data_IF_248698023172
#
_entry.id   IF_248698023172
#
_cell.length_a   1.000
_cell.length_b   1.000
_cell.length_c   1.000
_cell.angle_alpha   90.00
_cell.angle_beta   90.00
_cell.angle_gamma   90.00
#
_symmetry.space_group_name_H-M   'P 1'
#
loop_
_entity.id
_entity.type
_entity.pdbx_description
1 polymer ?
#
# COMPACT_ATOMS: atom_id res chain seq x y z
N UNK A 1 29.63 4.35 -9.93
CA UNK A 1 29.42 3.35 -9.66
C UNK A 1 29.53 2.30 -10.57
N UNK A 2 30.44 1.21 -10.52
CA UNK A 2 30.62 0.28 -11.15
C UNK A 2 28.95 -1.05 -11.47
N UNK A 3 28.82 -0.93 -12.35
CA UNK A 3 27.64 -1.97 -12.56
C UNK A 3 28.30 -2.98 -12.92
N UNK A 4 27.89 -4.20 -12.22
CA UNK A 4 28.66 -5.66 -12.23
C UNK A 4 27.96 -6.11 -12.80
N UNK A 5 29.10 -6.87 -14.17
CA UNK A 5 28.70 -7.30 -15.25
C UNK A 5 28.95 -9.00 -15.10
N UNK A 6 27.70 -9.45 -15.59
CA UNK A 6 28.34 -11.16 -15.74
C UNK A 6 28.00 -11.43 -17.12
N UNK A 7 28.96 -12.39 -17.44
CA UNK A 7 28.73 -12.89 -18.75
C UNK A 7 28.67 -14.74 -18.50
N UNK A 8 28.03 -15.50 -19.02
CA UNK A 8 27.74 -16.60 -19.12
C UNK A 8 27.70 -17.84 -20.18
N UNK A 9 28.36 -18.27 -20.57
CA UNK A 9 27.80 -19.44 -21.51
C UNK A 9 26.53 -20.12 -21.51
N UNK A 10 26.14 -19.90 -22.87
CA UNK A 10 24.87 -21.01 -22.75
C UNK A 10 25.29 -22.38 -23.20
N UNK A 11 24.13 -23.39 -23.03
CA UNK A 11 24.65 -25.08 -23.30
C UNK A 11 25.17 -24.77 -24.55
N UNK A 12 23.99 -23.90 -25.83
CA UNK A 12 24.14 -24.34 -26.67
C UNK A 12 26.06 -23.50 -26.93
N UNK A 13 26.49 -21.93 -26.70
CA UNK A 13 27.51 -21.89 -26.82
C UNK A 13 28.74 -22.59 -26.16
N UNK A 14 28.66 -23.07 -25.05
CA UNK A 14 29.41 -24.77 -24.58
C UNK A 14 29.56 -25.36 -25.86
N UNK A 15 28.71 -26.12 -26.50
CA UNK A 15 28.67 -26.79 -27.58
C UNK A 15 29.20 -26.03 -28.75
N UNK A 16 28.95 -25.11 -28.87
CA UNK A 16 29.92 -24.24 -30.03
C UNK A 16 31.56 -24.18 -29.41
N UNK A 17 31.74 -23.91 -28.59
CA UNK A 17 33.16 -23.84 -28.11
C UNK A 17 33.73 -24.90 -28.18
N UNK A 18 33.09 -26.22 -27.82
CA UNK A 18 33.96 -27.67 -27.92
C UNK A 18 33.89 -28.05 -29.33
N UNK A 19 32.91 -27.64 -30.13
CA UNK A 19 33.06 -28.07 -31.85
C UNK A 19 34.35 -26.86 -31.62
N UNK A 20 34.65 -25.95 -31.95
CA UNK A 20 35.94 -24.91 -31.94
C UNK A 20 36.73 -25.42 -31.73
N UNK A 21 37.01 -25.87 -30.91
CA UNK A 21 38.03 -25.81 -29.83
C UNK A 21 38.78 -27.64 -30.64
N UNK A 22 37.94 -28.48 -30.65
CA UNK A 22 38.12 -29.96 -31.62
C UNK A 22 38.89 -29.49 -32.87
N UNK A 23 38.46 -28.57 -33.81
CA UNK A 23 38.44 -28.21 -34.62
C UNK A 23 39.68 -27.21 -35.02
N UNK A 24 39.92 -26.28 -34.17
CA UNK A 24 41.75 -25.46 -33.92
C UNK A 24 42.45 -26.30 -33.84
N UNK A 25 42.30 -27.55 -32.38
CA UNK A 25 43.26 -28.69 -32.21
C UNK A 25 43.68 -29.47 -33.27
N UNK A 26 42.89 -29.84 -34.05
CA UNK A 26 42.77 -30.89 -35.28
C UNK A 26 43.46 -29.85 -36.60
N UNK A 27 43.27 -28.25 -36.55
CA UNK A 27 43.94 -27.78 -37.20
C UNK A 27 45.30 -27.55 -37.25
N UNK A 28 45.47 -27.36 -36.30
CA UNK A 28 46.98 -26.94 -35.47
C UNK A 28 47.64 -28.22 -35.37
N UNK A 29 47.27 -29.25 -34.70
CA UNK A 29 48.08 -30.78 -35.02
C UNK A 29 48.17 -31.31 -36.30
N UNK A 30 47.43 -31.19 -37.44
CA UNK A 30 47.65 -31.35 -38.63
C UNK A 30 48.40 -30.69 -39.49
N UNK A 31 48.52 -29.61 -39.86
CA UNK A 31 48.95 -28.33 -40.38
C UNK A 31 48.14 -28.32 -41.54
N UNK A 32 46.72 -28.41 -41.10
CA UNK A 32 45.94 -28.64 -42.61
C UNK A 32 45.08 -27.26 -42.84
N UNK A 33 45.67 -26.31 -43.69
CA UNK A 33 45.10 -25.33 -43.94
C UNK A 33 43.70 -24.96 -44.56
N UNK A 34 42.95 -26.28 -44.52
CA UNK A 34 41.24 -25.95 -44.86
C UNK A 34 40.86 -26.20 -43.36
N UNK A 35 41.36 -26.42 -42.16
CA UNK A 35 40.67 -27.10 -40.90
C UNK A 35 40.81 -25.74 -40.05
N UNK A 36 42.39 -24.46 -40.51
CA UNK A 36 42.77 -23.45 -40.04
C UNK A 36 41.58 -23.03 -40.37
N UNK A 37 41.26 -22.48 -42.01
CA UNK A 37 39.84 -21.63 -42.10
C UNK A 37 38.64 -21.87 -41.78
N UNK A 38 38.44 -23.16 -41.58
CA UNK A 38 37.41 -23.85 -41.00
C UNK A 38 37.76 -22.62 -39.54
N UNK A 39 38.58 -22.90 -38.56
CA UNK A 39 38.57 -22.81 -37.18
C UNK A 39 38.53 -21.16 -36.92
N UNK A 40 39.49 -20.41 -37.73
CA UNK A 40 39.28 -18.92 -38.04
C UNK A 40 37.96 -18.71 -38.38
N UNK A 41 36.78 -19.15 -38.84
CA UNK A 41 35.62 -18.70 -39.38
C UNK A 41 34.65 -18.89 -38.23
N UNK A 42 35.08 -20.39 -37.63
CA UNK A 42 34.12 -20.77 -36.02
C UNK A 42 34.72 -19.20 -35.08
N UNK A 43 35.81 -19.01 -35.10
CA UNK A 43 36.36 -17.64 -34.15
C UNK A 43 35.62 -16.67 -33.84
N UNK A 44 34.60 -16.35 -35.07
CA UNK A 44 34.35 -14.71 -35.41
C UNK A 44 32.83 -14.33 -35.02
N UNK A 45 32.08 -15.82 -35.13
CA UNK A 45 30.84 -16.00 -34.38
C UNK A 45 30.93 -15.38 -32.51
N UNK A 46 32.07 -16.31 -32.02
CA UNK A 46 32.42 -16.46 -30.85
C UNK A 46 32.45 -15.27 -30.31
N UNK A 47 33.74 -14.55 -30.67
CA UNK A 47 34.33 -13.52 -30.88
C UNK A 47 33.09 -11.81 -30.49
N UNK A 48 32.52 -12.15 -31.48
CA UNK A 48 31.41 -10.99 -31.80
C UNK A 48 31.09 -11.50 -31.02
N UNK A 49 30.16 -12.48 -30.37
CA UNK A 49 29.20 -12.75 -29.56
C UNK A 49 29.91 -12.30 -27.72
N UNK A 50 31.33 -12.44 -27.81
CA UNK A 50 31.78 -11.86 -26.73
C UNK A 50 31.53 -10.59 -26.54
N UNK A 51 31.95 -9.45 -27.31
CA UNK A 51 32.11 -8.04 -27.45
C UNK A 51 30.68 -7.52 -27.63
N UNK A 52 29.77 -7.97 -28.95
CA UNK A 52 28.35 -7.21 -28.95
C UNK A 52 27.48 -7.16 -27.77
N UNK A 53 27.49 -7.96 -26.60
CA UNK A 53 27.13 -7.71 -25.92
C UNK A 53 27.18 -6.89 -24.76
N UNK A 54 28.16 -6.64 -24.67
CA UNK A 54 29.09 -5.97 -23.84
C UNK A 54 28.76 -4.26 -24.51
N UNK A 55 29.21 -4.16 -25.50
CA UNK A 55 28.52 -3.07 -26.51
C UNK A 55 27.16 -2.73 -25.78
N UNK A 56 26.35 -3.14 -26.40
CA UNK A 56 25.22 -2.92 -26.40
C UNK A 56 24.19 -2.60 -25.24
N UNK A 57 24.35 -3.58 -24.09
CA UNK A 57 23.71 -2.92 -22.50
C UNK A 57 24.44 -1.65 -22.15
N UNK A 58 25.32 -1.26 -22.70
CA UNK A 58 26.26 -0.19 -21.94
C UNK A 58 25.11 1.19 -22.18
N UNK A 59 24.70 1.70 -23.06
CA UNK A 59 24.18 2.51 -23.05
C UNK A 59 22.35 2.60 -23.48
N UNK A 60 21.65 1.66 -22.67
CA UNK A 60 20.25 1.41 -22.16
C UNK A 60 20.23 2.02 -20.82
N UNK A 61 20.05 3.09 -20.48
CA UNK A 61 19.10 3.54 -19.18
C UNK A 61 17.81 2.80 -18.92
N UNK A 62 16.86 2.27 -18.11
CA UNK A 62 15.98 2.12 -17.78
C UNK A 62 15.30 2.46 -16.64
N UNK A 63 14.18 3.38 -16.59
CA UNK A 63 13.49 4.11 -15.61
C UNK A 63 12.02 3.08 -15.71
N UNK A 64 11.90 3.19 -13.67
CA UNK A 64 10.58 2.09 -13.61
C UNK A 64 9.95 2.89 -13.34
N UNK A 65 8.46 3.09 -13.59
CA UNK A 65 7.31 3.81 -13.00
C UNK A 65 6.65 2.89 -12.04
N UNK A 66 6.37 3.20 -10.92
CA UNK A 66 5.80 2.77 -10.21
C UNK A 66 4.01 3.37 -9.80
N UNK A 67 2.87 2.35 -9.36
CA UNK A 67 1.92 3.45 -9.35
C UNK A 67 2.39 3.96 -7.82
N UNK A 68 1.05 5.12 -7.62
CA UNK A 68 1.40 6.42 -6.38
C UNK A 68 0.90 5.24 -5.19
N UNK A 69 -0.10 4.56 -5.35
CA UNK A 69 -0.82 3.83 -4.43
C UNK A 69 -1.28 2.17 -4.31
N UNK A 70 -1.24 1.32 -4.03
CA UNK A 70 -1.41 -0.06 -4.11
C UNK A 70 -1.67 -0.61 -2.70
N UNK A 71 -3.23 -0.73 -2.54
CA UNK A 71 -4.03 -2.33 -1.96
C UNK A 71 -3.15 -3.01 -2.00
N UNK A 72 -3.21 -4.44 -1.00
CA UNK A 72 -2.71 -5.32 -1.14
C UNK A 72 -3.68 -6.42 -2.16
N UNK A 73 -3.69 -7.23 -2.32
CA UNK A 73 -4.39 -8.30 -3.74
C UNK A 73 -4.52 -7.18 -4.52
N UNK A 74 -4.39 -6.02 -4.89
CA UNK A 74 -4.43 -5.15 -6.27
C UNK A 74 -3.64 -5.39 -7.44
N UNK A 75 -4.39 -5.95 -8.34
CA UNK A 75 -3.19 -5.83 -9.99
C UNK A 75 -1.91 -4.53 -10.07
N UNK A 76 -1.02 -5.06 -9.58
CA UNK A 76 0.39 -4.13 -9.63
C UNK A 76 0.53 -4.21 -11.12
N UNK A 77 0.56 -2.97 -11.80
CA UNK A 77 1.33 -2.54 -13.06
C UNK A 77 2.53 -1.88 -13.05
N UNK A 78 3.38 -1.88 -13.50
CA UNK A 78 4.80 -1.72 -13.10
C UNK A 78 4.95 -1.19 -14.86
N UNK A 79 5.61 0.38 -15.01
CA UNK A 79 6.01 0.23 -16.46
C UNK A 79 7.47 0.68 -16.69
N UNK A 80 7.83 -0.36 -17.31
CA UNK A 80 9.72 -0.31 -17.78
C UNK A 80 10.13 0.31 -18.74
N UNK A 81 10.56 1.41 -18.66
CA UNK A 81 10.68 2.52 -19.39
C UNK A 81 12.23 2.20 -20.19
N UNK A 82 12.30 1.73 -21.72
CA UNK A 82 14.01 1.72 -21.96
C UNK A 82 14.69 2.66 -22.78
N UNK A 83 15.23 3.59 -22.94
CA UNK A 83 15.77 4.14 -23.69
C UNK A 83 16.61 3.56 -24.17
N UNK A 84 17.05 3.94 -25.75
CA UNK A 84 18.18 3.72 -26.78
C UNK A 84 18.76 4.75 -27.05
N UNK A 85 19.87 5.26 -26.24
CA UNK A 85 20.92 6.60 -26.18
C UNK A 85 21.71 6.48 -27.82
N UNK A 86 21.52 5.68 -28.62
CA UNK A 86 22.23 5.30 -29.63
C UNK A 86 21.69 6.00 -31.34
N UNK A 87 21.58 6.57 -31.77
CA UNK A 87 21.18 7.23 -32.89
C UNK A 87 21.17 6.15 -34.39
N UNK A 88 22.11 5.40 -34.20
CA UNK A 88 21.88 4.66 -35.54
C UNK A 88 21.89 2.92 -35.63
N UNK A 89 21.78 2.54 -33.92
CA UNK A 89 21.90 1.25 -33.92
C UNK A 89 20.53 0.96 -33.58
N UNK A 90 19.73 -0.28 -33.63
CA UNK A 90 18.65 -0.66 -32.59
C UNK A 90 18.70 -1.81 -32.11
N UNK A 91 18.74 -2.10 -30.80
CA UNK A 91 18.93 -2.90 -29.70
C UNK A 91 18.10 -4.00 -29.74
N UNK A 92 18.40 -5.49 -30.06
CA UNK A 92 17.30 -6.41 -29.84
C UNK A 92 17.77 -7.64 -28.84
N UNK A 93 16.21 -8.06 -27.94
CA UNK A 93 15.65 -9.27 -27.76
C UNK A 93 16.90 -8.88 -26.25
N UNK A 94 15.86 -7.86 -25.87
CA UNK A 94 17.20 -7.15 -24.55
C UNK A 94 15.28 -8.01 -23.01
N UNK A 95 16.28 -8.56 -22.49
CA UNK A 95 15.31 -8.74 -20.82
C UNK A 95 15.39 -7.88 -20.06
N UNK A 96 14.31 -7.24 -19.27
CA UNK A 96 14.57 -6.28 -17.89
C UNK A 96 13.91 -7.40 -17.24
N UNK A 97 14.70 -8.00 -16.04
CA UNK A 97 13.87 -8.68 -15.02
C UNK A 97 14.04 -7.19 -13.87
N UNK A 98 13.07 -7.51 -13.13
CA UNK A 98 12.97 -7.02 -11.68
C UNK A 98 12.87 -7.72 -10.75
N UNK A 99 13.45 -7.25 -9.39
CA UNK A 99 13.39 -8.35 -8.01
C UNK A 99 12.73 -7.36 -7.37
N UNK A 100 11.81 -7.76 -6.86
CA UNK A 100 10.19 -7.49 -5.71
C UNK A 100 10.38 -8.39 -4.41
N UNK A 101 11.13 -7.46 -3.55
CA UNK A 101 11.65 -7.97 -2.04
C UNK A 101 10.40 -7.43 -1.15
N UNK A 102 9.29 -8.22 -0.35
CA UNK A 102 8.92 -7.55 0.87
C UNK A 102 9.97 -7.50 1.85
N UNK A 103 10.02 -6.11 2.22
CA UNK A 103 10.60 -5.48 3.44
C UNK A 103 10.07 -5.74 5.02
N UNK A 104 10.60 -6.72 5.79
CA UNK A 104 9.84 -6.72 7.11
C UNK A 104 8.93 -8.67 6.89
N UNK A 105 8.52 -8.63 8.12
CA UNK A 105 7.73 -10.05 8.34
C UNK A 105 8.52 -11.54 8.06
N UNK A 106 7.49 -12.59 8.57
CA UNK A 106 8.53 -13.57 9.30
C UNK A 106 9.00 -14.25 7.81
N UNK A 107 8.31 -14.26 7.00
CA UNK A 107 8.96 -14.69 5.60
C UNK A 107 9.15 -13.78 4.46
N UNK A 108 10.67 -13.95 3.92
CA UNK A 108 11.33 -13.64 2.83
C UNK A 108 9.62 -13.68 1.65
N UNK A 109 9.76 -12.84 1.32
CA UNK A 109 8.52 -12.99 -0.13
C UNK A 109 9.58 -12.40 -1.23
N UNK A 110 10.13 -12.96 -2.33
CA UNK A 110 10.81 -12.00 -3.26
C UNK A 110 10.28 -13.18 -4.64
N UNK A 111 10.20 -12.34 -5.45
CA UNK A 111 9.96 -12.63 -6.75
C UNK A 111 10.56 -11.94 -7.27
N UNK A 112 10.39 -12.82 -8.54
CA UNK A 112 11.46 -11.56 -10.03
C UNK A 112 10.50 -11.81 -11.47
N UNK A 113 10.32 -10.82 -11.63
CA UNK A 113 9.55 -10.22 -12.78
C UNK A 113 10.46 -10.00 -14.22
N UNK A 114 10.25 -10.57 -15.34
CA UNK A 114 10.90 -10.22 -16.28
C UNK A 114 10.12 -9.65 -17.49
N UNK A 115 10.25 -8.61 -17.95
CA UNK A 115 10.03 -8.11 -19.27
C UNK A 115 10.62 -8.20 -20.43
N UNK A 116 10.07 -8.31 -21.86
CA UNK A 116 11.27 -8.79 -23.25
C UNK A 116 10.96 -7.85 -23.91
N UNK A 117 11.62 -7.10 -24.43
CA UNK A 117 11.71 -5.75 -25.53
C UNK A 117 12.20 -7.18 -26.81
N UNK A 118 11.72 -7.00 -28.19
CA UNK A 118 12.25 -8.04 -29.22
C UNK A 118 13.04 -7.06 -29.88
N UNK A 119 12.46 -5.59 -29.59
CA UNK A 119 13.75 -4.71 -30.45
C UNK A 119 13.33 -2.78 -29.76
N UNK A 120 14.24 -2.42 -29.17
CA UNK A 120 14.35 -1.40 -28.70
C UNK A 120 15.07 -0.61 -30.27
N UNK A 121 14.26 0.74 -31.01
CA UNK A 121 14.52 1.01 -31.93
C UNK A 121 15.42 2.53 -31.14
N UNK A 122 16.21 3.44 -32.07
CA UNK A 122 17.07 4.22 -31.88
C UNK A 122 16.24 5.12 -31.93
N UNK A 123 15.76 6.05 -30.40
CA UNK A 123 14.79 6.84 -30.57
C UNK A 123 13.53 6.84 -31.37
N UNK A 124 12.16 6.19 -30.38
CA UNK A 124 11.61 6.89 -29.28
C UNK A 124 12.57 5.84 -27.61
N UNK A 125 11.83 6.65 -26.57
CA UNK A 125 11.36 5.58 -25.21
C UNK A 125 10.58 4.14 -25.25
N UNK A 126 11.07 3.45 -25.43
CA UNK A 126 9.86 2.16 -25.21
C UNK A 126 9.52 1.57 -24.23
N UNK A 127 8.14 1.78 -23.88
CA UNK A 127 7.89 1.12 -22.65
C UNK A 127 7.26 -0.15 -22.58
N UNK A 128 7.20 -1.47 -21.82
CA UNK A 128 7.13 -2.49 -21.75
C UNK A 128 6.38 -2.62 -20.25
N UNK A 129 5.50 -3.29 -19.81
CA UNK A 129 5.03 -3.32 -18.52
C UNK A 129 4.55 -4.63 -18.17
N UNK A 130 5.00 -4.94 -16.99
CA UNK A 130 4.76 -6.64 -16.40
C UNK A 130 3.65 -5.82 -15.52
N UNK A 131 2.52 -6.68 -15.31
CA UNK A 131 1.65 -7.01 -13.97
C UNK A 131 2.36 -8.13 -13.37
N UNK A 132 1.36 -8.00 -12.20
CA UNK A 132 1.71 -8.81 -10.52
C UNK A 132 0.50 -8.69 -9.95
N UNK A 133 0.64 -9.03 -8.56
CA UNK A 133 -0.35 -8.92 -7.64
C UNK A 133 0.86 -9.12 -6.28
N UNK A 134 0.37 -8.12 -5.39
CA UNK A 134 1.39 -8.16 -4.17
C UNK A 134 0.26 -8.73 -2.68
N UNK A 135 0.18 -9.76 -2.79
CA UNK A 135 -0.97 -10.58 -1.47
C UNK A 135 -1.01 -9.89 -0.41
N UNK A 136 0.27 -9.20 0.68
CA UNK A 136 0.25 -8.79 1.77
C UNK A 136 0.78 -6.88 1.84
N UNK A 137 0.17 -6.67 2.82
CA UNK A 137 0.46 -5.39 3.03
C UNK A 137 1.81 -5.02 3.63
N UNK A 138 2.47 -3.99 3.46
CA UNK A 138 3.65 -4.06 3.80
C UNK A 138 4.84 -3.34 3.14
N UNK A 139 5.98 -3.01 3.11
CA UNK A 139 7.25 -2.11 2.47
C UNK A 139 7.34 -3.35 1.42
N UNK A 140 7.35 -2.99 0.03
CA UNK A 140 8.31 -3.61 -0.24
C UNK A 140 9.35 -2.56 -1.02
N UNK A 141 10.84 -3.46 -1.63
CA UNK A 141 11.77 -3.09 -2.18
C UNK A 141 11.88 -3.28 -3.44
N UNK A 142 11.53 -2.19 -4.76
CA UNK A 142 11.46 -2.69 -6.04
C UNK A 142 12.74 -2.55 -6.50
N UNK A 143 14.13 -3.42 -7.71
CA UNK A 143 15.42 -3.50 -7.97
C UNK A 143 15.95 -4.73 -6.93
N UNK A 144 17.36 -4.96 -7.41
CA UNK A 144 17.93 -4.53 -8.83
C UNK A 144 16.91 -4.46 -9.90
N UNK A 145 17.20 -3.68 -11.14
CA UNK A 145 16.96 -3.64 -12.31
C UNK A 145 18.13 -4.74 -12.60
N UNK A 146 17.79 -5.96 -13.76
CA UNK A 146 19.04 -6.97 -13.86
C UNK A 146 18.79 -6.63 -15.43
N UNK A 147 19.30 -5.86 -17.03
CA UNK A 147 19.54 -6.08 -18.08
C UNK A 147 20.02 -7.42 -18.28
N UNK A 148 19.68 -8.24 -19.66
CA UNK A 148 20.11 -9.64 -20.21
C UNK A 148 19.58 -9.88 -21.36
N UNK A 149 20.85 -10.07 -22.44
CA UNK A 149 20.39 -10.41 -23.58
C UNK A 149 21.28 -11.27 -24.35
N UNK A 150 20.76 -12.35 -24.91
CA UNK A 150 21.35 -13.33 -25.99
C UNK A 150 21.53 -13.39 -27.31
N UNK A 151 21.39 -12.09 -28.14
CA UNK A 151 20.87 -11.68 -28.99
C UNK A 151 22.91 -11.66 -29.64
N UNK A 152 22.87 -11.77 -31.02
CA UNK A 152 22.50 -12.48 -31.81
C UNK A 152 22.43 -13.89 -32.07
N UNK A 153 23.83 -14.76 -31.62
CA UNK A 153 23.68 -15.96 -31.91
C UNK A 153 23.20 -16.62 -30.83
N UNK A 154 22.97 -16.14 -29.63
CA UNK A 154 22.59 -16.85 -28.62
C UNK A 154 23.81 -17.80 -28.13
N UNK A 155 24.75 -17.84 -27.96
CA UNK A 155 26.44 -19.03 -27.48
C UNK A 155 26.81 -17.66 -26.37
N UNK A 156 26.09 -16.63 -25.95
CA UNK A 156 26.19 -15.59 -24.27
C UNK A 156 25.66 -15.21 -24.26
N UNK A 157 24.90 -15.07 -22.88
CA UNK A 157 24.31 -14.41 -21.92
C UNK A 157 25.01 -13.39 -21.24
N UNK A 158 24.83 -12.36 -21.54
CA UNK A 158 25.35 -11.09 -21.10
C UNK A 158 24.30 -9.79 -19.70
N UNK A 159 24.70 -9.94 -19.03
CA UNK A 159 23.72 -9.48 -17.93
C UNK A 159 24.55 -8.16 -17.20
N UNK A 160 23.34 -7.04 -17.22
CA UNK A 160 24.31 -6.19 -16.52
C UNK A 160 23.07 -5.51 -15.20
N UNK A 161 23.61 -5.06 -14.00
CA UNK A 161 22.55 -5.35 -13.03
C UNK A 161 22.54 -3.70 -13.05
N UNK A 162 21.57 -2.92 -12.57
CA UNK A 162 21.57 -1.57 -12.61
C UNK A 162 20.69 -1.29 -11.38
N UNK A 163 21.74 -0.56 -10.62
CA UNK A 163 21.29 -0.13 -9.18
C UNK A 163 20.21 0.52 -9.37
N UNK A 164 18.96 0.36 -9.77
CA UNK A 164 17.58 0.93 -9.53
C UNK A 164 16.62 0.41 -8.32
N UNK A 165 16.85 1.39 -7.75
CA UNK A 165 15.99 0.68 -6.32
C UNK A 165 14.74 1.55 -6.48
N UNK A 166 13.84 1.51 -5.98
CA UNK A 166 13.05 1.86 -5.58
C UNK A 166 11.72 1.10 -4.42
N UNK A 167 10.92 2.03 -3.59
CA UNK A 167 10.27 1.54 -2.46
C UNK A 167 8.70 1.88 -2.67
N UNK A 168 8.46 1.04 -1.86
CA UNK A 168 6.43 1.48 -2.10
C UNK A 168 5.60 0.77 -0.69
N UNK A 169 5.04 1.50 -0.14
CA UNK A 169 4.22 0.48 0.91
C UNK A 169 2.95 0.83 0.07
N UNK A 170 2.70 -1.47 0.22
CA UNK A 170 1.53 -1.57 0.08
C UNK A 170 0.27 -1.46 0.98
N UNK A 171 -0.76 -0.86 1.00
CA UNK A 171 -1.68 -0.47 1.82
C UNK A 171 -2.29 -1.96 2.06
N UNK A 172 -3.08 -1.76 3.19
CA UNK A 172 -4.41 -2.55 3.48
C UNK A 172 -5.21 -3.23 2.85
N UNK A 173 -5.23 -4.68 2.25
CA UNK A 173 -6.50 -4.67 1.26
C UNK A 173 -7.94 -3.85 1.62
N UNK A 174 -8.67 -3.34 1.06
CA UNK A 174 -10.12 -2.85 1.57
C UNK A 174 -11.15 -4.20 1.16
N UNK A 175 -11.71 -3.52 2.11
CA UNK A 175 -13.27 -4.91 2.21
C UNK A 175 -14.47 -3.56 1.91
N UNK A 176 -15.64 -4.26 1.58
CA UNK A 176 -16.86 -3.35 1.47
C UNK A 176 -17.73 -3.78 2.98
N UNK A 177 -18.34 -2.71 3.33
CA UNK A 177 -19.03 -2.90 4.68
C UNK A 177 -20.47 -3.10 3.91
N UNK A 178 -21.13 -3.42 5.00
CA UNK A 178 -22.60 -4.32 4.64
C UNK A 178 -23.74 -3.00 4.69
N UNK A 179 -24.94 -3.63 4.08
CA UNK A 179 -26.21 -2.40 5.31
C UNK A 179 -26.41 -2.49 5.64
N UNK A 180 -25.86 -3.41 7.01
CA UNK A 180 -26.06 -3.44 8.44
C UNK A 180 -25.25 -2.20 8.88
N UNK A 181 -23.99 -2.45 8.30
CA UNK A 181 -23.10 -1.52 9.15
C UNK A 181 -23.28 -0.22 8.94
N UNK A 182 -24.14 0.36 7.68
CA UNK A 182 -24.36 1.45 7.62
C UNK A 182 -25.81 1.76 7.93
N UNK A 183 -26.77 0.81 8.53
CA UNK A 183 -27.79 1.13 9.10
C UNK A 183 -27.41 1.80 11.00
N UNK A 184 -26.45 0.93 11.18
CA UNK A 184 -25.85 0.94 12.06
C UNK A 184 -25.30 2.63 12.65
N UNK A 185 -24.75 2.67 11.77
CA UNK A 185 -23.94 4.32 11.82
C UNK A 185 -25.34 5.63 11.34
N UNK A 186 -25.99 5.23 10.44
CA UNK A 186 -27.23 6.14 10.37
C UNK A 186 -28.15 6.38 11.79
N UNK A 187 -27.97 5.36 12.24
CA UNK A 187 -28.82 5.07 13.53
C UNK A 187 -28.19 5.94 15.06
N UNK A 188 -26.86 5.68 14.80
CA UNK A 188 -26.29 6.55 15.53
C UNK A 188 -25.62 8.23 15.69
N UNK A 189 -26.03 8.52 13.85
CA UNK A 189 -26.00 9.98 13.83
C UNK A 189 -27.21 10.40 13.53
N UNK A 190 -28.35 9.54 14.09
CA UNK A 190 -29.47 10.65 14.24
C UNK A 190 -29.82 10.36 15.91
N UNK A 191 -28.77 9.65 16.70
CA UNK A 191 -28.94 9.58 18.28
C UNK A 191 -27.78 10.54 18.55
N UNK A 192 -26.79 10.96 17.86
CA UNK A 192 -25.59 11.91 18.35
C UNK A 192 -26.20 13.38 17.90
N UNK A 193 -26.76 13.28 16.79
CA UNK A 193 -27.54 14.68 16.50
C UNK A 193 -28.36 15.64 17.48
N UNK A 194 -29.23 14.50 18.59
CA UNK A 194 -29.70 15.03 19.74
C UNK A 194 -28.88 15.64 20.60
N UNK A 195 -27.98 14.90 20.90
CA UNK A 195 -26.61 15.33 21.89
C UNK A 195 -26.18 16.39 21.64
N UNK A 196 -25.53 16.85 19.99
CA UNK A 196 -25.15 17.97 19.81
C UNK A 196 -25.89 19.25 20.05
N UNK A 197 -27.31 19.05 19.52
CA UNK A 197 -28.70 19.78 19.92
C UNK A 197 -28.38 20.77 20.75
N UNK A 198 -27.95 20.09 22.22
CA UNK A 198 -27.71 20.38 23.24
C UNK A 198 -26.77 21.44 23.77
N UNK A 199 -25.57 20.94 22.85
CA UNK A 199 -24.06 21.72 22.78
C UNK A 199 -24.20 23.00 22.02
N UNK A 200 -25.03 23.28 21.49
CA UNK A 200 -25.54 24.34 20.49
C UNK A 200 -24.87 25.73 20.90
N UNK A 201 -24.05 26.08 21.65
CA UNK A 201 -23.51 27.10 22.53
C UNK A 201 -22.45 27.56 21.71
N UNK A 202 -21.46 26.68 20.79
CA UNK A 202 -20.39 26.72 19.77
C UNK A 202 -20.56 26.74 18.83
N UNK A 203 -21.82 26.39 18.26
CA UNK A 203 -21.84 26.05 16.25
C UNK A 203 -21.71 27.80 15.59
N UNK A 204 -20.82 27.87 15.02
CA UNK A 204 -20.59 28.81 13.99
C UNK A 204 -22.04 29.37 13.32
N UNK A 205 -22.23 30.64 13.77
CA UNK A 205 -22.97 31.58 12.92
C UNK A 205 -22.95 31.07 11.38
N UNK A 206 -24.60 30.82 11.25
CA UNK A 206 -24.68 30.70 9.43
C UNK A 206 -25.71 31.87 9.03
N UNK A 207 -26.57 32.49 10.27
CA UNK A 207 -27.40 33.74 9.26
C UNK A 207 -28.10 33.79 10.17
N UNK A 208 -29.28 34.61 9.97
CA UNK A 208 -30.54 35.19 10.60
C UNK A 208 -31.47 34.49 9.96
N UNK A 209 -33.09 33.97 10.53
CA UNK A 209 -34.21 33.53 10.13
C UNK A 209 -35.46 33.97 10.56
N UNK A 210 -36.53 34.15 10.09
CA UNK A 210 -37.60 34.40 11.11
C UNK A 210 -38.13 33.09 12.07
N UNK A 211 -38.61 33.63 13.39
CA UNK A 211 -38.55 32.91 14.22
C UNK A 211 -40.09 31.70 13.95
N UNK A 212 -39.91 30.65 13.99
CA UNK A 212 -41.43 29.69 14.00
C UNK A 212 -41.61 29.23 15.37
N UNK A 213 -42.85 28.53 15.22
CA UNK A 213 -43.46 27.70 16.88
C UNK A 213 -42.22 26.75 16.25
N UNK A 214 -41.89 26.30 17.77
CA UNK A 214 -40.71 25.07 18.16
C UNK A 214 -39.46 26.12 17.72
N UNK A 215 -38.94 27.08 17.84
CA UNK A 215 -37.50 27.60 18.09
C UNK A 215 -37.51 27.93 19.30
N UNK A 216 -35.97 28.13 19.69
CA UNK A 216 -35.55 27.88 21.41
C UNK A 216 -35.68 29.80 21.24
N UNK A 217 -36.17 30.30 22.19
CA UNK A 217 -36.89 31.72 22.49
C UNK A 217 -34.81 32.13 23.02
N UNK A 218 -33.82 31.42 23.88
CA UNK A 218 -32.70 31.66 23.78
C UNK A 218 -31.49 32.12 22.55
N UNK A 219 -31.87 31.65 21.42
CA UNK A 219 -31.48 32.11 20.25
C UNK A 219 -32.20 33.18 19.39
N UNK A 220 -32.88 33.78 19.71
CA UNK A 220 -33.33 35.31 19.34
C UNK A 220 -33.06 36.45 18.91
N UNK A 221 -32.46 36.59 18.02
CA UNK A 221 -31.65 38.10 17.88
C UNK A 221 -32.33 39.59 18.51
N UNK A 222 -32.50 39.39 19.47
CA UNK A 222 -33.07 40.92 19.98
C UNK A 222 -32.47 41.86 19.46
N UNK A 223 -31.61 42.13 19.38
CA UNK A 223 -31.32 43.79 18.26
C UNK A 223 -31.74 43.75 17.25
N UNK A 224 -31.46 42.44 16.56
CA UNK A 224 -32.41 42.26 14.66
C UNK A 224 -33.99 42.53 14.75
N UNK A 225 -34.40 41.91 15.64
CA UNK A 225 -35.99 41.61 15.85
C UNK A 225 -36.29 42.93 16.56
N UNK A 226 -35.48 43.68 17.29
CA UNK A 226 -36.12 44.67 17.60
C UNK A 226 -36.39 46.07 17.06
N UNK A 227 -35.51 45.42 15.46
CA UNK A 227 -35.47 46.73 14.54
C UNK A 227 -36.61 46.37 13.32
N UNK A 228 -36.47 45.14 13.11
CA UNK A 228 -37.73 44.40 11.99
C UNK A 228 -39.37 44.44 12.33
N UNK A 229 -39.08 44.56 14.06
CA UNK A 229 -40.80 44.20 14.36
C UNK A 229 -40.90 42.52 14.12
N UNK A 230 -40.04 41.99 13.84
CA UNK A 230 -40.62 40.19 13.70
C UNK A 230 -39.52 39.53 14.69
N UNK A 231 -40.37 38.64 14.87
CA UNK A 231 -38.94 37.81 15.76
C UNK A 231 -37.66 36.99 15.14
N UNK A 232 -36.52 37.50 15.27
CA UNK A 232 -35.67 36.70 14.02
C UNK A 232 -34.63 35.85 15.39
N UNK A 233 -34.32 35.05 14.77
CA UNK A 233 -33.41 33.78 15.47
C UNK A 233 -32.47 33.73 14.69
N UNK A 234 -31.04 33.28 15.15
CA UNK A 234 -29.46 33.00 14.89
C UNK A 234 -29.99 31.72 14.16
N UNK A 235 -29.14 31.59 13.12
CA UNK A 235 -29.30 30.15 12.57
C UNK A 235 -27.56 29.87 12.68
N UNK A 236 -27.75 28.41 13.00
CA UNK A 236 -26.29 28.48 12.95
C UNK A 236 -26.29 27.05 12.18
N UNK A 237 -24.88 27.47 11.71
CA UNK A 237 -24.48 25.95 10.58
C UNK A 237 -24.07 24.83 11.56
N UNK A 238 -24.97 23.76 11.73
CA UNK A 238 -24.79 22.32 12.17
C UNK A 238 -23.83 21.84 11.24
N UNK A 239 -22.59 21.82 11.44
CA UNK A 239 -21.39 21.03 11.21
C UNK A 239 -21.47 19.31 11.74
N UNK A 240 -21.62 18.99 10.27
CA UNK A 240 -21.97 17.40 10.18
C UNK A 240 -20.55 16.95 10.45
N UNK A 241 -19.97 16.66 11.34
CA UNK A 241 -18.89 16.55 12.01
C UNK A 241 -19.01 14.95 12.05
N UNK A 242 -18.91 14.44 11.13
CA UNK A 242 -18.81 12.59 11.75
C UNK A 242 -17.06 12.83 11.94
N UNK A 243 -17.14 13.04 13.36
CA UNK A 243 -16.06 12.40 14.29
C UNK A 243 -15.77 10.71 14.07
N UNK A 244 -15.00 10.10 13.86
CA UNK A 244 -14.27 8.49 14.15
C UNK A 244 -13.38 8.41 14.79
N UNK A 245 -13.62 7.38 15.91
CA UNK A 245 -12.41 7.29 16.54
C UNK A 245 -12.20 5.80 16.31
N UNK A 246 -11.29 5.15 15.72
CA UNK A 246 -10.58 4.26 15.72
C UNK A 246 -10.06 4.10 16.34
N UNK A 247 -10.00 2.64 17.24
CA UNK A 247 -8.92 2.02 18.85
C UNK A 247 -8.70 0.63 18.04
N UNK A 248 -7.41 0.50 17.32
CA UNK A 248 -6.93 -1.13 17.24
C UNK A 248 -6.43 -1.63 17.71
N UNK A 249 -6.42 -2.64 18.55
CA UNK A 249 -5.53 -3.75 19.06
C UNK A 249 -5.24 -4.89 18.52
N UNK A 250 -3.99 -5.06 17.85
CA UNK A 250 -2.98 -6.07 17.30
C UNK A 250 -2.36 -6.58 18.09
N UNK A 251 -2.80 -7.53 18.75
CA UNK A 251 -2.49 -8.36 19.44
C UNK A 251 -2.69 -9.92 19.09
N UNK A 252 -1.53 -10.53 19.21
CA UNK A 252 -1.25 -11.89 18.49
C UNK A 252 -0.65 -13.04 19.71
N UNK A 253 -0.77 -14.28 19.72
CA UNK A 253 -0.48 -14.83 20.48
C UNK A 253 1.33 -15.28 20.27
N UNK A 254 2.45 -15.69 21.17
CA UNK A 254 3.58 -15.35 20.55
C UNK A 254 3.80 -16.82 20.12
N UNK A 255 2.89 -17.78 19.86
CA UNK A 255 3.05 -18.82 18.87
C UNK A 255 1.74 -18.60 18.30
N UNK A 256 1.95 -18.13 17.36
CA UNK A 256 0.47 -17.60 16.65
C UNK A 256 0.09 -18.61 15.25
N UNK A 257 -0.67 -19.00 15.06
CA UNK A 257 -1.84 -20.25 14.50
C UNK A 257 -1.91 -18.93 12.84
N UNK A 258 -2.50 -20.03 11.88
CA UNK A 258 -2.44 -18.92 10.44
C UNK A 258 -3.98 -18.32 10.58
N UNK A 259 -4.69 -18.93 11.43
CA UNK A 259 -5.90 -17.71 11.62
C UNK A 259 -6.05 -16.76 12.75
N UNK A 260 -5.05 -17.29 13.50
CA UNK A 260 -4.15 -15.67 14.17
C UNK A 260 -3.86 -14.66 13.65
N UNK A 261 -2.70 -14.73 12.63
CA UNK A 261 -2.47 -13.89 11.48
C UNK A 261 -3.95 -13.36 10.26
N UNK A 262 -4.25 -14.35 10.27
CA UNK A 262 -5.44 -13.73 9.14
C UNK A 262 -6.44 -12.72 10.16
N UNK A 263 -6.53 -13.29 11.44
CA UNK A 263 -7.40 -12.38 12.39
C UNK A 263 -6.81 -11.11 12.08
N UNK A 264 -5.75 -10.80 12.63
CA UNK A 264 -4.54 -9.62 12.48
C UNK A 264 -4.90 -8.99 10.67
N UNK A 265 -4.76 -9.46 9.95
CA UNK A 265 -5.08 -8.69 8.79
C UNK A 265 -6.05 -8.56 8.62
N UNK A 266 -7.16 -9.05 9.01
CA UNK A 266 -8.90 -9.05 9.02
C UNK A 266 -9.49 -7.24 9.60
N UNK A 267 -8.33 -7.69 10.93
CA UNK A 267 -8.72 -6.63 11.54
C UNK A 267 -8.35 -5.42 11.21
N UNK A 268 -6.90 -5.20 10.59
CA UNK A 268 -6.17 -4.11 9.77
C UNK A 268 -6.99 -3.40 8.36
N UNK A 269 -7.38 -4.49 7.78
CA UNK A 269 -8.44 -4.36 6.51
C UNK A 269 -10.01 -3.79 6.74
N UNK A 270 -10.10 -4.23 7.96
CA UNK A 270 -11.40 -3.36 8.28
C UNK A 270 -10.87 -1.93 9.05
N UNK A 271 -10.14 -1.76 9.88
CA UNK A 271 -10.12 -0.08 9.94
C UNK A 271 -9.39 0.19 9.06
N UNK A 272 -8.75 -0.05 7.72
CA UNK A 272 -8.71 0.53 6.63
C UNK A 272 -9.58 0.99 6.06
N UNK A 273 -10.89 0.23 5.72
CA UNK A 273 -12.09 0.57 5.61
C UNK A 273 -13.13 1.31 5.66
N UNK A 274 -13.08 1.61 7.19
CA UNK A 274 -13.65 2.26 8.37
C UNK A 274 -13.09 3.89 7.95
N UNK A 275 -11.56 3.95 7.54
CA UNK A 275 -10.90 5.23 7.73
C UNK A 275 -11.27 5.49 6.39
N UNK A 276 -10.75 4.95 5.10
CA UNK A 276 -11.50 4.89 4.03
C UNK A 276 -12.73 5.79 3.58
N UNK A 277 -13.99 4.90 4.04
CA UNK A 277 -15.10 5.37 3.70
C UNK A 277 -15.72 6.59 4.47
N UNK A 278 -14.70 6.66 5.61
CA UNK A 278 -15.39 7.66 6.40
C UNK A 278 -14.59 8.94 6.04
N UNK A 279 -13.34 9.19 5.46
CA UNK A 279 -13.02 10.23 4.82
C UNK A 279 -13.97 10.35 3.41
N UNK A 280 -14.35 9.54 3.02
CA UNK A 280 -15.03 10.23 1.47
C UNK A 280 -16.30 11.16 1.95
N UNK A 281 -16.55 11.21 3.37
CA UNK A 281 -17.73 12.16 3.78
C UNK A 281 -16.74 13.67 4.31
N UNK A 282 -17.52 14.93 3.63
CA UNK A 282 -16.53 16.11 4.07
C UNK A 282 -16.51 16.58 5.47
N UNK A 283 -15.66 17.05 5.66
CA UNK A 283 -15.81 17.34 7.15
C UNK A 283 -15.96 16.58 8.61
N UNK A 284 -15.37 15.07 8.19
CA UNK A 284 -15.04 14.45 8.69
C UNK A 284 -13.45 14.66 9.56
N UNK A 285 -13.74 14.43 11.28
CA UNK A 285 -12.18 14.35 11.84
C UNK A 285 -12.36 12.65 11.96
N UNK A 286 -10.95 12.24 11.67
CA UNK A 286 -10.69 11.04 12.15
C UNK A 286 -9.16 11.14 12.93
N UNK A 287 -9.45 9.92 13.93
CA UNK A 287 -8.79 9.80 14.90
C UNK A 287 -8.06 8.37 14.76
N UNK A 288 -7.11 7.84 15.00
CA UNK A 288 -6.85 6.39 14.60
C UNK A 288 -5.69 6.19 16.17
N UNK A 289 -5.88 5.57 16.34
CA UNK A 289 -5.03 4.35 17.78
C UNK A 289 -4.54 3.02 17.26
N UNK A 290 -3.89 3.48 17.46
CA UNK A 290 -2.99 1.66 17.26
C UNK A 290 -2.52 1.33 18.50
N UNK A 291 -2.96 0.50 18.77
CA UNK A 291 -2.04 -0.77 19.71
C UNK A 291 -1.08 -2.11 18.90
N UNK A 292 0.38 -1.63 19.14
CA UNK A 292 0.72 -2.80 17.47
C UNK A 292 2.37 -2.74 18.63
N UNK A 293 3.29 -3.60 18.02
CA UNK A 293 4.38 -3.52 18.16
C UNK A 293 5.01 -2.20 18.74
N UNK A 294 4.87 -1.20 17.60
CA UNK A 294 4.96 0.50 18.12
C UNK A 294 3.27 1.48 17.80
N UNK A 295 3.48 1.42 19.17
CA UNK A 295 1.80 1.84 19.36
C UNK A 295 1.93 3.48 18.79
N UNK A 296 0.80 3.81 17.84
CA UNK A 296 1.13 5.34 17.51
C UNK A 296 -0.53 5.83 17.52
N UNK A 297 -0.65 7.25 17.88
CA UNK A 297 -2.07 8.27 17.59
C UNK A 297 -1.84 8.90 16.91
N UNK A 298 -2.58 8.73 15.86
CA UNK A 298 -2.66 9.60 14.65
C UNK A 298 -4.02 10.25 14.67
N UNK A 299 -4.22 11.75 14.77
CA UNK A 299 -5.85 12.08 14.40
C UNK A 299 -5.62 13.60 13.29
N UNK A 300 -6.71 13.46 12.50
CA UNK A 300 -6.88 15.24 11.54
C UNK A 300 -8.16 14.98 11.15
N UNK A 301 -7.95 16.46 10.65
CA UNK A 301 -9.63 16.46 9.66
C UNK A 301 -9.34 15.33 8.33
N UNK A 302 -10.51 14.74 7.96
CA UNK A 302 -10.89 14.24 6.76
C UNK A 302 -9.69 14.57 5.57
N UNK A 303 -8.77 13.99 5.10
CA UNK A 303 -8.19 14.90 3.74
C UNK A 303 -7.47 13.45 3.00
N UNK A 304 -7.15 13.46 1.56
CA UNK A 304 -6.37 12.25 1.28
C UNK A 304 -5.15 12.50 1.91
N UNK A 305 -4.42 13.36 2.20
CA UNK A 305 -3.10 13.33 2.96
C UNK A 305 -3.08 12.48 4.30
N UNK A 306 -4.23 12.70 5.45
CA UNK A 306 -3.99 12.18 6.07
C UNK A 306 -4.77 10.77 6.06
N UNK A 307 -5.46 10.59 5.27
CA UNK A 307 -5.91 8.92 4.58
C UNK A 307 -4.53 7.91 4.07
N UNK A 308 -4.01 9.13 3.36
CA UNK A 308 -2.90 7.93 3.00
C UNK A 308 -1.80 7.85 4.31
N UNK A 309 -1.47 8.66 5.34
CA UNK A 309 -0.19 8.79 5.98
C UNK A 309 -1.19 7.52 7.21
N UNK A 310 -2.64 7.44 7.53
CA UNK A 310 -2.84 6.62 8.42
C UNK A 310 -2.94 5.07 7.28
N UNK A 311 -3.02 5.01 6.18
CA UNK A 311 -2.72 3.49 5.32
C UNK A 311 -1.62 3.29 5.29
N UNK A 312 -0.43 3.77 5.23
CA UNK A 312 1.12 3.62 5.95
C UNK A 312 1.07 3.65 7.29
N UNK A 313 0.45 3.87 8.24
CA UNK A 313 0.60 3.27 9.67
C UNK A 313 0.20 2.10 9.53
N UNK A 314 -1.06 1.64 9.02
CA UNK A 314 -1.68 0.41 9.54
C UNK A 314 -1.12 -0.55 7.86
N UNK A 315 -0.76 -0.54 6.81
CA UNK A 315 0.41 -0.77 6.07
C UNK A 315 1.96 -1.68 6.96
N UNK A 316 2.52 -0.93 7.79
CA UNK A 316 4.06 -1.31 8.47
C UNK A 316 3.13 -1.40 10.36
N UNK A 317 2.31 -1.88 10.23
CA UNK A 317 1.79 -2.39 11.70
C UNK A 317 1.59 -3.66 11.91
N UNK A 318 2.84 -3.89 12.65
CA UNK A 318 3.36 -5.41 13.23
C UNK A 318 3.06 -5.60 14.56
N UNK A 319 2.01 -6.80 14.97
CA UNK A 319 1.03 -7.22 15.68
C UNK A 319 1.89 -7.14 17.34
N UNK A 320 1.95 -7.02 18.29
CA UNK A 320 2.34 -7.32 19.56
C UNK A 320 1.90 -8.47 19.95
N UNK A 321 2.80 -9.41 21.26
CA UNK A 321 2.44 -10.38 22.06
C UNK A 321 1.98 -10.02 23.18
N UNK A 322 1.68 -8.71 23.50
CA UNK A 322 1.65 -8.30 25.38
C UNK A 322 0.48 -8.71 25.79
N UNK A 323 0.36 -9.80 26.82
CA UNK A 323 -1.02 -10.47 27.42
C UNK A 323 -1.71 -9.40 27.75
N UNK A 324 -1.31 -7.93 28.55
CA UNK A 324 -1.81 -7.33 28.83
C UNK A 324 -2.58 -6.52 28.38
N UNK A 325 -3.90 -5.97 28.30
CA UNK A 325 -4.63 -4.75 27.52
C UNK A 325 -4.06 -3.65 27.47
N UNK A 326 -3.88 -3.08 26.45
CA UNK A 326 -2.98 -1.72 26.07
C UNK A 326 -3.69 -0.73 26.62
N UNK A 327 -2.74 0.30 28.06
CA UNK A 327 -3.28 1.15 28.24
C UNK A 327 -3.62 2.06 27.18
N UNK A 328 -2.70 2.57 26.47
CA UNK A 328 -2.94 3.38 25.44
C UNK A 328 -4.27 3.60 24.50
N UNK A 329 -4.80 2.37 24.72
CA UNK A 329 -6.46 2.81 23.81
C UNK A 329 -7.17 3.26 24.65
N UNK A 330 -7.06 3.18 26.24
CA UNK A 330 -7.46 4.31 27.08
C UNK A 330 -7.27 5.58 27.25
N UNK A 331 -5.82 5.43 26.95
CA UNK A 331 -5.58 7.40 26.75
C UNK A 331 -6.17 7.91 25.72
N UNK A 332 -5.85 7.16 24.36
CA UNK A 332 -6.59 7.78 23.42
C UNK A 332 -8.27 7.98 23.31
N UNK A 333 -8.65 7.22 23.95
CA UNK A 333 -10.50 7.58 24.22
C UNK A 333 -10.51 8.53 25.53
N UNK A 334 -9.27 9.19 26.11
CA UNK A 334 -9.60 10.19 27.00
C UNK A 334 -9.22 11.38 26.21
N UNK A 335 -8.90 11.13 24.80
CA UNK A 335 -8.48 12.34 24.19
C UNK A 335 -9.06 12.88 22.50
N UNK A 336 -10.43 11.48 22.80
CA UNK A 336 -11.42 11.95 22.10
C UNK A 336 -12.19 12.57 22.51
N UNK A 337 -13.24 13.66 21.67
CA UNK A 337 -14.39 14.00 22.40
C UNK A 337 -15.51 12.95 22.67
N UNK A 338 -16.56 13.03 23.80
CA UNK A 338 -17.48 12.13 24.21
C UNK A 338 -18.41 11.89 23.07
N UNK A 339 -18.57 13.01 21.86
CA UNK A 339 -19.79 12.16 21.13
C UNK A 339 -19.26 12.13 19.79
N UNK A 340 -18.38 11.86 19.74
CA UNK A 340 -17.24 11.13 18.53
C UNK A 340 -18.05 9.14 18.68
N UNK A 341 -18.00 9.22 17.46
CA UNK A 341 -18.43 7.75 17.47
C UNK A 341 -17.05 6.85 17.37
N UNK A 342 -17.10 6.10 18.61
CA UNK A 342 -15.46 4.89 18.48
C UNK A 342 -15.76 3.81 18.44
N UNK A 343 -15.10 3.43 17.91
CA UNK A 343 -14.35 1.71 17.29
C UNK A 343 -13.84 1.30 17.99
N UNK A 344 -13.94 0.38 19.10
CA UNK A 344 -12.77 -0.58 19.45
C UNK A 344 -12.87 -2.10 18.92
N UNK A 345 -11.52 -2.08 17.78
CA UNK A 345 -11.06 -3.48 17.07
C UNK A 345 -10.35 -4.22 17.85
N UNK A 346 -10.27 -5.38 18.06
CA UNK A 346 -9.36 -5.95 18.71
C UNK A 346 -9.29 -7.72 18.09
N UNK A 347 -8.11 -8.06 17.69
CA UNK A 347 -8.06 -9.47 17.97
C UNK A 347 -7.90 -10.22 18.73
N UNK A 348 -8.28 -9.77 20.15
CA UNK A 348 -8.50 -10.67 21.47
C UNK A 348 -10.37 -10.44 21.97
N UNK A 349 -10.29 -11.10 23.11
CA UNK A 349 -11.52 -10.57 23.41
C UNK A 349 -11.04 -8.77 24.21
N UNK A 350 -12.23 -8.31 24.44
CA UNK A 350 -11.85 -6.86 24.89
C UNK A 350 -12.50 -6.49 25.93
N UNK A 351 -11.01 -6.24 26.95
CA UNK A 351 -11.42 -6.19 28.67
C UNK A 351 -12.01 -4.71 29.06
N UNK A 352 -13.51 -4.62 28.92
CA UNK A 352 -13.48 -3.08 28.97
C UNK A 352 -13.68 -2.82 30.49
N UNK A 353 -12.91 -3.57 31.56
CA UNK A 353 -12.34 -2.47 33.09
C UNK A 353 -11.19 -2.16 32.49
N UNK A 354 -10.08 -3.02 31.78
CA UNK A 354 -8.95 -2.17 32.07
C UNK A 354 -9.42 -1.10 30.61
N UNK A 355 -9.90 -0.92 29.46
CA UNK A 355 -10.11 -0.06 28.70
C UNK A 355 -10.58 1.25 29.72
N UNK A 356 -11.86 0.79 30.73
CA UNK A 356 -12.15 2.13 31.54
C UNK A 356 -11.01 2.52 32.64
N UNK A 357 -10.38 1.82 32.95
CA UNK A 357 -9.76 1.94 34.33
C UNK A 357 -8.48 3.00 33.42
N UNK A 358 -7.98 2.60 32.37
CA UNK A 358 -6.59 3.95 31.61
C UNK A 358 -7.89 4.97 30.86
N UNK A 359 -8.86 5.23 31.00
CA UNK A 359 -9.78 6.23 30.58
C UNK A 359 -9.91 6.99 31.61
N UNK A 360 -10.65 6.31 32.77
CA UNK A 360 -10.70 7.37 34.21
C UNK A 360 -9.43 7.82 34.62
N UNK A 361 -8.21 7.62 34.23
CA UNK A 361 -7.29 7.76 35.28
C UNK A 361 -7.25 9.37 34.27
N UNK A 362 -7.51 10.28 33.33
CA UNK A 362 -8.45 11.21 32.80
C UNK A 362 -9.86 12.13 33.09
N UNK A 363 -10.66 11.68 34.09
CA UNK A 363 -11.78 11.74 34.41
C UNK A 363 -13.24 12.24 33.56
N UNK A 364 -12.84 10.61 32.73
CA UNK A 364 -13.68 10.46 31.76
C UNK A 364 -14.76 9.50 31.65
N UNK A 365 -16.23 9.90 31.76
CA UNK A 365 -17.34 8.59 31.69
C UNK A 365 -16.79 8.00 30.91
N UNK A 366 -16.87 6.70 30.28
CA UNK A 366 -16.67 6.15 29.70
C UNK A 366 -18.08 5.73 29.25
N UNK A 367 -18.99 5.13 30.04
CA UNK A 367 -20.44 4.65 30.31
C UNK A 367 -21.24 5.33 29.42
N UNK A 368 -21.04 6.54 28.91
CA UNK A 368 -21.97 7.51 28.75
C UNK A 368 -22.16 8.06 26.98
N UNK A 369 -20.44 7.24 26.96
CA UNK A 369 -20.27 7.14 25.16
C UNK A 369 -20.54 6.46 24.38
N UNK A 370 -20.90 6.53 23.07
CA UNK A 370 -21.30 5.47 22.22
C UNK A 370 -19.90 4.88 21.79
N UNK A 371 -19.71 3.35 22.34
CA UNK A 371 -18.37 2.61 21.89
C UNK A 371 -18.66 0.86 21.18
N UNK A 372 -18.70 1.12 20.21
CA UNK A 372 -18.69 0.16 19.32
C UNK A 372 -17.37 -0.92 19.51
N UNK A 373 -17.27 -2.10 19.95
CA UNK A 373 -16.70 -3.16 20.52
C UNK A 373 -17.15 -3.85 18.99
N UNK A 374 -15.70 -4.36 17.98
CA UNK A 374 -15.72 -5.15 17.17
C UNK A 374 -14.79 -6.12 17.46
N UNK A 375 -15.20 -7.43 17.92
CA UNK A 375 -13.73 -8.58 18.03
C UNK A 375 -13.89 -9.40 16.72
N UNK A 376 -12.70 -9.61 16.26
CA UNK A 376 -12.69 -9.90 14.83
C UNK A 376 -12.41 -11.41 14.79
N UNK A 377 -12.40 -12.26 16.40
CA UNK A 377 -12.55 -13.78 16.50
C UNK A 377 -13.83 -13.68 16.75
N UNK A 378 -14.75 -12.38 16.77
CA UNK A 378 -16.56 -12.99 16.79
C UNK A 378 -16.78 -12.91 16.20
N UNK A 379 -18.05 -13.84 15.51
CA UNK A 379 -19.25 -13.81 14.55
C UNK A 379 -19.58 -12.85 14.11
N UNK A 380 -19.87 -11.57 14.48
CA UNK A 380 -20.01 -10.07 14.04
C UNK A 380 -19.08 -9.40 13.15
N UNK A 381 -18.43 -9.48 12.76
CA UNK A 381 -17.28 -8.55 11.87
C UNK A 381 -17.96 -9.42 10.30
N UNK A 382 -17.93 -10.90 9.67
CA UNK A 382 -18.70 -11.43 8.82
C UNK A 382 -19.89 -10.24 8.26
N UNK A 383 -20.56 -10.09 9.44
CA UNK A 383 -21.99 -9.50 8.85
C UNK A 383 -21.98 -7.74 8.31
N UNK A 384 -20.84 -7.16 9.17
CA UNK A 384 -20.25 -5.87 8.47
C UNK A 384 -19.33 -5.87 7.75
N UNK A 385 -18.66 -6.72 7.10
CA UNK A 385 -17.27 -6.34 7.04
C UNK A 385 -16.75 -8.23 6.20
N UNK A 386 -16.68 -7.58 4.49
CA UNK A 386 -16.25 -8.51 3.53
C UNK A 386 -14.91 -8.13 2.57
N UNK A 387 -14.16 -9.21 2.83
CA UNK A 387 -12.78 -8.62 1.82
C UNK A 387 -13.56 -8.35 0.64
N UNK A 388 -12.62 -7.51 -0.52
CA UNK A 388 -13.22 -7.77 -1.51
C UNK A 388 -12.76 -8.47 -2.53
N UNK A 389 -13.28 -9.58 -2.87
CA UNK A 389 -12.45 -10.42 -3.90
C UNK A 389 -12.23 -9.83 -5.66
N UNK A 390 -10.98 -9.50 -5.99
CA UNK A 390 -10.33 -9.39 -6.91
C UNK A 390 -10.26 -10.30 -7.82
N UNK A 391 -10.72 -10.26 -9.49
CA UNK A 391 -10.54 -11.49 -10.31
C UNK A 391 -9.24 -11.85 -10.48
N UNK A 392 -8.83 -13.36 -11.02
CA UNK A 392 -7.43 -13.98 -10.62
C UNK A 392 -7.28 -13.30 -12.15
N UNK A 393 -5.53 -13.31 -12.37
CA UNK A 393 -4.96 -12.88 -13.08
C UNK A 393 -5.04 -14.05 -14.21
N UNK A 394 -5.89 -12.97 -15.41
CA UNK A 394 -6.10 -14.57 -16.58
C UNK A 394 -4.82 -14.70 -17.66
#
# INVERSE_FOLDING_TARGET
MARPRQIRFTREGLYYTVVFLAVLLGAVGRQLNLLMLVGCLLAGPLVFSLFYGRFVLRRLPVERKLPSHLHAGERLRVDCLVENCRRWFSVWAVRVEDTVERMGGALPESSTVGVFFPRVAACPTQPATYEGRLERRGRYQFGPLRLSTRFPLGLVRHSLLLQNHAEMVVHPRLGTLSQDWVRMIREDESGSQQMTRRGMLEADFYGLREWRPGDSRRWIHWRTSARRGSLIVRQFEQRRNQNLALLLDLWRPSTPSDDDLEAVETAVSFAATLLAESCRKPGAQLALQLASAAPVFHSGSGSPLLLSEQMDILALAEPHDDEAFPPCLGHALALVPAWTTTFVISTRQIDWDALRRAAAERDTQVDARKIHAVSVTGKELPRYFRLREEAPLA
#
